data_IF_828486753297
#
_entry.id   IF_828486753297
#
_cell.length_a   1.000
_cell.length_b   1.000
_cell.length_c   1.000
_cell.angle_alpha   90.00
_cell.angle_beta   90.00
_cell.angle_gamma   90.00
#
_symmetry.space_group_name_H-M   'P 1'
#
loop_
_entity.id
_entity.type
_entity.pdbx_description
1 polymer ?
#
# COMPACT_ATOMS: atom_id res chain seq x y z
N UNK A 1 4.29 -21.77 -8.26
CA UNK A 1 3.38 -20.65 -8.02
C UNK A 1 3.91 -20.40 -6.50
N UNK A 2 4.79 -19.71 -6.13
CA UNK A 2 5.18 -19.52 -4.46
C UNK A 2 3.78 -18.44 -3.98
N UNK A 3 3.40 -18.88 -2.51
CA UNK A 3 2.85 -18.23 -1.43
C UNK A 3 2.41 -17.08 -1.82
N UNK A 4 3.29 -16.22 -2.22
CA UNK A 4 2.96 -14.23 -2.35
C UNK A 4 2.23 -14.55 -3.84
N UNK A 5 2.67 -14.95 -4.34
CA UNK A 5 1.79 -14.73 -5.86
C UNK A 5 0.71 -15.25 -5.81
N UNK A 6 0.13 -16.82 -5.33
CA UNK A 6 -1.18 -17.13 -4.97
C UNK A 6 -2.05 -16.06 -4.44
N UNK A 7 -1.01 -15.01 -2.80
CA UNK A 7 -2.11 -14.36 -2.58
C UNK A 7 -2.42 -12.97 -3.90
N UNK A 8 -1.36 -12.89 -4.27
CA UNK A 8 -1.65 -11.48 -5.04
C UNK A 8 -2.65 -11.63 -6.10
N UNK A 9 -2.41 -13.25 -7.01
CA UNK A 9 -3.31 -13.09 -8.26
C UNK A 9 -4.93 -13.19 -7.15
N UNK A 10 -5.07 -13.91 -6.19
CA UNK A 10 -6.66 -13.68 -5.65
C UNK A 10 -7.03 -12.43 -4.81
N UNK A 11 -5.63 -11.19 -4.75
CA UNK A 11 -6.47 -10.45 -4.55
C UNK A 11 -6.62 -9.41 -5.92
N UNK A 12 -5.77 -9.09 -6.91
CA UNK A 12 -6.22 -8.93 -7.94
C UNK A 12 -7.35 -9.58 -8.27
N UNK A 13 -8.06 -10.64 -8.37
CA UNK A 13 -9.10 -11.34 -8.73
C UNK A 13 -9.96 -10.74 -7.95
N UNK A 14 -10.25 -10.16 -7.44
CA UNK A 14 -11.15 -9.31 -6.01
C UNK A 14 -11.43 -7.98 -6.19
N UNK A 15 -11.04 -7.45 -7.10
CA UNK A 15 -11.29 -6.13 -7.43
C UNK A 15 -11.68 -5.90 -8.60
N UNK A 16 -12.92 -4.94 -8.45
CA UNK A 16 -13.77 -4.69 -9.22
C UNK A 16 -13.30 -4.12 -10.61
N UNK A 17 -12.30 -3.29 -10.52
CA UNK A 17 -11.33 -3.18 -11.96
C UNK A 17 -9.95 -3.92 -12.08
N UNK A 18 -10.01 -4.09 -13.33
CA UNK A 18 -8.74 -5.12 -13.99
C UNK A 18 -7.66 -4.54 -13.41
N UNK A 19 -6.67 -5.07 -13.09
CA UNK A 19 -5.29 -4.20 -12.80
C UNK A 19 -4.16 -5.63 -13.05
N UNK A 20 -3.11 -5.14 -13.70
CA UNK A 20 -2.28 -5.84 -14.66
C UNK A 20 -0.03 -5.78 -13.43
N UNK A 21 0.13 -6.46 -13.04
CA UNK A 21 1.45 -6.43 -12.14
C UNK A 21 2.10 -6.96 -13.09
N UNK A 22 3.63 -6.36 -13.44
CA UNK A 22 4.47 -6.73 -14.21
C UNK A 22 5.84 -6.52 -13.22
N UNK A 23 6.32 -8.04 -13.23
CA UNK A 23 7.48 -8.07 -12.66
C UNK A 23 8.56 -7.96 -13.45
N UNK A 24 10.32 -7.22 -12.51
CA UNK A 24 10.72 -7.70 -13.48
C UNK A 24 11.12 -9.33 -13.89
N UNK A 25 11.94 -9.23 -15.01
CA UNK A 25 11.94 -10.23 -15.86
C UNK A 25 10.63 -10.65 -16.66
N UNK A 26 9.46 -9.64 -16.74
CA UNK A 26 8.47 -10.07 -17.91
C UNK A 26 7.21 -10.57 -17.33
N UNK A 27 7.23 -11.24 -15.90
CA UNK A 27 6.58 -12.23 -15.54
C UNK A 27 5.10 -11.11 -15.33
N UNK A 28 3.89 -12.01 -15.64
CA UNK A 28 2.48 -10.91 -15.18
C UNK A 28 1.40 -11.15 -14.15
N UNK A 29 0.92 -10.89 -13.52
CA UNK A 29 -0.56 -11.35 -12.94
C UNK A 29 -1.50 -10.46 -13.02
N UNK A 30 -2.34 -11.32 -13.25
CA UNK A 30 -4.19 -10.14 -13.44
C UNK A 30 -3.90 -10.19 -15.20
N UNK A 31 -5.26 -9.14 -15.70
CA UNK A 31 -5.87 -9.11 -16.90
C UNK A 31 -4.62 -8.27 -17.61
N UNK A 32 -4.30 -8.91 -18.61
CA UNK A 32 -3.72 -8.69 -20.16
C UNK A 32 -3.97 -7.54 -20.36
N UNK A 33 -5.29 -6.70 -20.21
CA UNK A 33 -5.87 -5.76 -21.20
C UNK A 33 -6.28 -5.08 -19.98
N UNK A 34 -5.46 -4.57 -18.66
CA UNK A 34 -6.16 -4.04 -17.71
C UNK A 34 -6.37 -2.34 -17.77
N UNK A 35 -6.79 -1.39 -17.66
CA UNK A 35 -6.29 -0.36 -18.08
C UNK A 35 -5.65 0.24 -16.53
N UNK A 36 -5.04 -0.71 -15.52
CA UNK A 36 -4.14 -0.08 -14.50
C UNK A 36 -3.04 -1.24 -14.95
N UNK A 37 -2.06 -0.97 -15.03
CA UNK A 37 -0.65 -1.09 -14.73
C UNK A 37 0.12 -0.96 -13.92
N UNK A 38 0.51 -2.22 -12.82
CA UNK A 38 2.04 -1.35 -12.07
C UNK A 38 2.67 -2.32 -12.36
N UNK A 39 3.99 -2.02 -12.58
CA UNK A 39 5.32 -2.48 -13.27
C UNK A 39 5.68 -2.18 -11.78
N UNK A 40 6.69 -3.57 -11.39
CA UNK A 40 7.77 -3.84 -10.23
C UNK A 40 8.75 -3.53 -10.64
N UNK A 41 10.08 -3.06 -9.97
CA UNK A 41 11.22 -2.89 -10.24
C UNK A 41 12.29 -3.97 -9.83
N UNK A 42 11.92 -4.24 -8.35
CA UNK A 42 12.39 -5.08 -7.80
C UNK A 42 11.04 -6.42 -7.31
N UNK A 43 11.12 -7.34 -6.19
CA UNK A 43 10.26 -8.19 -5.88
C UNK A 43 9.55 -7.40 -4.45
N UNK A 44 10.17 -6.27 -3.69
CA UNK A 44 9.47 -6.04 -2.66
C UNK A 44 8.37 -5.07 -2.47
N UNK A 45 7.82 -4.48 -3.78
CA UNK A 45 6.41 -4.05 -3.11
C UNK A 45 5.51 -5.16 -3.59
N UNK A 46 5.65 -6.42 -4.62
CA UNK A 46 4.62 -7.78 -4.17
C UNK A 46 4.51 -7.91 -2.89
N UNK A 47 5.28 -7.81 -1.99
CA UNK A 47 4.73 -8.56 -0.69
C UNK A 47 3.67 -7.50 0.13
N UNK A 48 3.87 -6.21 -0.40
CA UNK A 48 3.04 -4.78 -0.34
C UNK A 48 1.77 -4.78 -0.61
N UNK A 49 1.56 -5.74 -2.26
CA UNK A 49 0.55 -5.83 -2.57
C UNK A 49 -0.20 -7.09 -1.75
N UNK A 50 0.50 -8.07 -1.87
CA UNK A 50 -0.59 -9.27 -1.00
C UNK A 50 -0.63 -8.85 0.10
N UNK A 51 0.13 -7.97 1.00
CA UNK A 51 -0.74 -8.20 2.42
C UNK A 51 -1.67 -6.96 2.61
N UNK A 52 -1.98 -5.84 1.45
CA UNK A 52 -2.79 -4.91 1.25
C UNK A 52 -2.06 -3.91 1.46
N UNK A 53 -0.95 -3.75 2.00
CA UNK A 53 -0.60 -2.31 2.81
C UNK A 53 0.09 -1.17 1.42
N UNK A 54 -1.41 -0.51 1.04
CA UNK A 54 -1.34 0.47 -0.01
C UNK A 54 -0.81 1.31 0.51
N UNK A 55 -0.35 2.32 1.78
CA UNK A 55 0.53 3.17 1.95
C UNK A 55 1.89 3.00 1.75
N UNK A 56 2.59 1.79 1.68
CA UNK A 56 4.04 1.09 1.59
C UNK A 56 3.70 0.56 -0.12
N UNK A 57 3.09 0.34 -1.05
CA UNK A 57 3.04 0.54 -2.20
C UNK A 57 3.31 2.40 -2.78
N UNK A 58 2.19 3.34 -2.01
CA UNK A 58 2.46 4.67 -2.36
C UNK A 58 3.79 5.46 -2.36
N UNK A 59 4.56 4.17 -1.01
CA UNK A 59 5.89 5.07 -0.69
C UNK A 59 6.71 4.22 -1.72
N UNK A 60 6.80 2.69 -2.14
CA UNK A 60 7.74 2.31 -3.55
C UNK A 60 7.03 3.20 -4.85
N UNK A 61 6.22 3.60 -4.96
CA UNK A 61 5.84 4.59 -6.39
C UNK A 61 6.90 5.81 -6.22
N UNK A 62 7.03 6.71 -4.69
CA UNK A 62 7.57 7.67 -4.76
C UNK A 62 9.22 7.49 -4.97
N UNK A 63 9.16 6.11 -4.38
CA UNK A 63 10.94 5.78 -4.46
C UNK A 63 11.18 5.15 -5.96
N UNK A 64 10.28 5.11 -6.86
CA UNK A 64 10.79 4.63 -8.01
C UNK A 64 10.62 3.26 -7.93
N UNK A 65 10.15 2.57 -7.11
CA UNK A 65 10.38 1.02 -7.00
C UNK A 65 9.32 0.33 -8.16
N UNK A 66 7.82 1.21 -7.84
CA UNK A 66 6.81 0.65 -8.75
C UNK A 66 6.31 2.02 -9.61
N UNK A 67 5.99 1.59 -10.45
CA UNK A 67 5.59 2.60 -12.19
C UNK A 67 4.18 1.92 -12.38
N UNK A 68 3.45 3.52 -12.54
CA UNK A 68 1.77 2.94 -12.89
C UNK A 68 1.36 3.67 -14.39
N UNK A 69 0.92 3.08 -14.90
CA UNK A 69 0.25 3.26 -16.35
C UNK A 69 -1.18 3.31 -15.92
N UNK A 70 -1.53 4.34 -16.49
CA UNK A 70 -3.71 4.19 -16.28
C UNK A 70 -3.61 5.78 -15.79
N UNK A 71 -5.43 5.48 -15.61
CA UNK A 71 -5.90 7.03 -14.87
C UNK A 71 -5.60 7.16 -13.33
N UNK A 72 -5.35 8.19 -12.81
CA UNK A 72 -5.40 7.98 -11.27
C UNK A 72 -6.48 7.80 -10.63
N UNK A 73 -7.69 8.35 -11.27
CA UNK A 73 -9.20 7.46 -10.95
C UNK A 73 -9.19 6.81 -10.42
N UNK A 74 -8.84 5.69 -11.55
CA UNK A 74 -8.71 4.12 -11.73
C UNK A 74 -7.80 3.62 -10.13
N UNK A 75 -6.77 4.31 -10.23
CA UNK A 75 -6.10 4.12 -9.33
C UNK A 75 -6.27 4.27 -8.07
N UNK A 76 -6.88 5.61 -7.95
CA UNK A 76 -7.62 5.58 -6.86
C UNK A 76 -8.94 4.81 -6.36
N UNK A 77 -9.08 4.04 -7.08
CA UNK A 77 -10.78 3.14 -7.19
C UNK A 77 -9.76 1.73 -6.50
N UNK A 78 -9.00 1.32 -6.90
CA UNK A 78 -8.58 -0.12 -7.05
C UNK A 78 -7.64 0.51 -5.28
N UNK A 79 -7.07 1.69 -5.29
CA UNK A 79 -6.34 1.86 -3.84
C UNK A 79 -7.06 1.24 -2.62
N UNK A 80 -8.23 2.32 -2.80
CA UNK A 80 -9.96 2.74 -1.87
C UNK A 80 -9.99 0.52 -1.77
N UNK A 81 -9.76 -0.29 -2.44
CA UNK A 81 -10.39 -1.73 -2.91
C UNK A 81 -9.29 -2.42 -2.32
N UNK A 82 -8.07 -1.95 -2.09
CA UNK A 82 -6.79 -3.12 -1.69
C UNK A 82 -6.72 -2.36 -0.28
N UNK A 83 -7.25 -1.56 0.31
CA UNK A 83 -7.50 -1.48 1.44
C UNK A 83 -8.29 -2.24 2.34
N UNK A 84 -9.04 -2.63 1.73
CA UNK A 84 -10.23 -3.54 2.51
C UNK A 84 -10.97 -3.21 3.23
N UNK A 85 -10.91 -4.17 4.61
CA UNK A 85 -11.30 -3.41 5.62
C UNK A 85 -11.34 -1.66 6.18
N UNK A 86 -12.47 -0.63 6.75
CA UNK A 86 -12.44 0.15 7.33
C UNK A 86 -11.49 0.06 8.47
N UNK A 87 -10.21 0.71 8.49
CA UNK A 87 -9.77 0.08 9.87
C UNK A 87 -9.44 0.74 10.84
N UNK A 88 -11.15 1.49 11.18
CA UNK A 88 -11.69 2.01 12.36
C UNK A 88 -13.22 0.95 12.43
N UNK A 89 -13.32 -0.31 11.46
CA UNK A 89 -14.06 -0.98 11.38
C UNK A 89 -13.26 -2.29 12.23
N UNK A 90 -13.00 -2.12 13.37
CA UNK A 90 -12.84 -3.85 13.52
C UNK A 90 -14.00 -4.29 14.31
N UNK A 91 -14.24 -5.66 13.53
CA UNK A 91 -15.10 -6.93 13.31
C UNK A 91 -14.65 -7.45 13.63
N UNK A 92 -15.18 -8.14 15.14
CA UNK A 92 -15.53 -9.03 15.91
C UNK A 92 -13.97 -10.41 16.40
N UNK A 93 -13.01 -9.52 17.33
CA UNK A 93 -12.64 -10.86 18.54
C UNK A 93 -12.90 -10.16 20.00
N UNK A 94 -13.93 -10.53 20.10
CA UNK A 94 -14.24 -10.13 22.15
C UNK A 94 -13.24 -11.45 22.99
N UNK A 95 -12.23 -10.16 23.73
CA UNK A 95 -11.80 -10.80 24.28
C UNK A 95 -10.08 -10.60 24.67
N UNK A 96 -9.51 -11.58 25.80
CA UNK A 96 -8.21 -11.15 25.90
C UNK A 96 -7.05 -10.71 25.04
N UNK A 97 -7.37 -11.63 23.63
CA UNK A 97 -6.27 -11.15 22.89
C UNK A 97 -7.03 -9.76 21.95
N UNK A 98 -7.41 -9.33 22.23
CA UNK A 98 -7.67 -7.60 21.76
C UNK A 98 -7.09 -6.88 22.83
N UNK A 99 -6.88 -6.74 23.93
CA UNK A 99 -6.24 -6.18 25.12
C UNK A 99 -4.99 -6.23 24.79
N UNK A 100 -4.14 -7.50 24.85
CA UNK A 100 -2.91 -7.90 24.34
C UNK A 100 -2.11 -6.95 23.24
N UNK A 101 -2.92 -6.86 22.13
CA UNK A 101 -2.91 -6.53 20.72
C UNK A 101 -2.78 -4.91 20.78
N UNK A 102 -3.91 -4.48 21.89
CA UNK A 102 -3.77 -3.02 21.75
C UNK A 102 -2.41 -2.44 23.16
N UNK A 103 -1.97 -3.28 23.86
CA UNK A 103 -1.01 -3.24 24.56
C UNK A 103 0.39 -3.28 23.90
N UNK A 104 0.25 -4.34 23.19
CA UNK A 104 1.76 -4.28 22.17
C UNK A 104 1.32 -3.19 21.11
N UNK A 105 0.47 -3.07 20.95
CA UNK A 105 0.45 -1.69 19.68
C UNK A 105 0.66 -0.12 20.58
N UNK A 106 0.41 0.13 21.30
CA UNK A 106 0.54 1.10 22.06
C UNK A 106 2.39 1.11 22.42
N UNK A 107 2.60 0.14 23.12
CA UNK A 107 4.20 -0.02 23.24
C UNK A 107 5.16 0.08 22.44
N UNK A 108 4.48 -1.01 20.84
CA UNK A 108 4.88 -0.63 19.69
C UNK A 108 5.06 1.25 19.46
N UNK A 109 3.87 1.68 19.49
CA UNK A 109 3.51 3.30 19.35
C UNK A 109 4.83 4.26 19.97
N UNK A 110 4.84 3.75 21.30
CA UNK A 110 5.55 4.34 22.31
C UNK A 110 7.32 3.95 21.95
N UNK A 111 7.98 3.03 21.71
CA UNK A 111 8.89 2.54 20.79
C UNK A 111 9.25 3.59 19.35
N UNK A 112 8.28 3.84 18.83
CA UNK A 112 8.16 4.16 17.52
C UNK A 112 7.87 5.84 17.61
N UNK A 113 7.63 6.47 18.49
CA UNK A 113 7.49 8.01 19.09
C UNK A 113 8.38 8.63 20.01
N UNK A 114 9.69 8.42 19.68
CA UNK A 114 10.79 9.38 20.46
C UNK A 114 10.84 10.57 19.61
N UNK A 115 11.16 11.41 20.78
CA UNK A 115 11.75 13.24 20.30
C UNK A 115 12.37 12.90 18.73
N UNK A 116 13.67 12.06 18.77
CA UNK A 116 14.31 12.25 17.68
C UNK A 116 14.05 11.67 16.64
N UNK A 117 13.11 10.76 16.71
CA UNK A 117 12.60 10.10 14.97
C UNK A 117 11.10 11.03 15.08
N UNK A 118 10.31 12.03 15.88
CA UNK A 118 9.27 12.25 15.44
C UNK A 118 10.13 14.40 14.62
N UNK A 119 11.40 14.56 15.38
CA UNK A 119 11.82 15.51 15.01
C UNK A 119 12.54 15.65 13.68
N UNK A 120 12.97 14.07 13.45
CA UNK A 120 13.35 13.48 11.82
C UNK A 120 11.80 13.46 10.74
N UNK A 121 10.90 13.10 11.49
CA UNK A 121 9.47 13.07 10.59
C UNK A 121 8.78 14.42 10.28
N UNK A 122 9.57 15.26 11.34
CA UNK A 122 8.86 17.00 10.72
C UNK A 122 9.09 17.77 9.96
N UNK A 123 10.86 17.09 8.99
CA UNK A 123 11.76 17.81 8.59
C UNK A 123 11.20 16.91 6.93
N UNK A 124 10.38 16.20 6.88
CA UNK A 124 9.96 15.54 5.80
C UNK A 124 8.59 16.73 4.93
N UNK A 125 8.11 17.90 5.49
CA UNK A 125 7.02 18.43 5.26
C UNK A 125 7.77 19.42 3.86
N UNK A 126 6.68 19.24 2.44
CA UNK A 126 7.21 19.66 1.35
C UNK A 126 6.23 21.00 1.97
N UNK A 127 7.60 22.73 1.35
CA UNK A 127 6.53 23.72 1.80
C UNK A 127 5.78 23.83 0.11
N UNK A 128 4.47 24.08 0.51
CA UNK A 128 3.71 24.05 -0.46
C UNK A 128 3.17 25.94 -0.13
N UNK A 129 3.65 26.49 -1.13
CA UNK A 129 3.55 28.01 -1.22
C UNK A 129 2.40 28.26 -1.76
N UNK A 130 2.07 29.79 -1.45
CA UNK A 130 1.18 30.43 -2.96
C UNK A 130 1.73 30.24 -4.19
N UNK A 131 3.29 30.46 -4.66
CA UNK A 131 3.59 30.09 -5.83
C UNK A 131 3.42 29.34 -6.10
N UNK A 132 3.29 27.89 -5.93
CA UNK A 132 2.38 26.54 -6.01
C UNK A 132 1.31 26.81 -6.57
N UNK A 133 -0.10 26.95 -5.63
CA UNK A 133 -0.94 27.57 -6.05
C UNK A 133 -1.09 28.28 -7.19
N UNK A 134 -0.17 29.21 -7.73
CA UNK A 134 -0.55 30.27 -8.58
C UNK A 134 -0.25 29.53 -10.10
N UNK A 135 0.05 28.30 -10.01
CA UNK A 135 0.56 27.51 -11.48
C UNK A 135 -1.02 26.79 -11.86
#
# INVERSE_FOLDING_TARGET
MNAVESLVERKLAALSRPVEIVLPGGRRFGAADAALRLTLRDLTPLGHVASGQVGKLAEDYVEGRVEVDGSLRELMTVAAELIGEDPTQHQGVHGVLTWWREVTRRNRSAARHTTEIDARQIQFHYDVSDDFYAL
#
